data_IF_727762229550
#
_entry.id   IF_727762229550
#
_cell.length_a   1.000
_cell.length_b   1.000
_cell.length_c   1.000
_cell.angle_alpha   90.00
_cell.angle_beta   90.00
_cell.angle_gamma   90.00
#
_symmetry.space_group_name_H-M   'P 1'
#
loop_
_entity.id
_entity.type
_entity.pdbx_description
1 polymer ?
#
# COMPACT_ATOMS: atom_id res chain seq x y z
N UNK A 1 -10.89 7.45 -9.07
CA UNK A 1 -10.69 6.60 -9.03
C UNK A 1 -9.14 7.14 -8.19
N UNK A 2 -8.82 6.08 -7.17
CA UNK A 2 -8.05 6.13 -6.39
C UNK A 2 -7.29 5.30 -5.86
N UNK A 3 -6.36 4.51 -6.21
CA UNK A 3 -5.25 3.44 -5.94
C UNK A 3 -4.95 3.59 -4.60
N UNK A 4 -5.14 2.68 -3.86
CA UNK A 4 -4.48 3.31 -1.76
C UNK A 4 -3.15 1.86 -1.73
N UNK A 5 -2.46 2.42 -1.85
CA UNK A 5 -0.86 1.70 -1.37
C UNK A 5 -1.20 1.60 0.23
N UNK A 6 -0.06 0.14 0.49
CA UNK A 6 -0.53 -0.50 1.43
C UNK A 6 0.39 0.53 2.86
N UNK A 7 1.37 1.64 2.45
CA UNK A 7 1.74 2.85 3.03
C UNK A 7 1.19 3.33 3.77
N UNK A 8 -0.51 3.96 3.35
CA UNK A 8 -1.69 4.76 3.80
C UNK A 8 -2.46 3.83 4.96
N UNK A 9 -3.14 2.35 4.62
CA UNK A 9 -3.44 1.33 5.25
C UNK A 9 -2.89 1.40 6.33
N UNK A 10 -1.61 1.09 6.44
CA UNK A 10 -0.30 0.67 7.39
C UNK A 10 -0.57 2.14 8.57
N UNK A 11 -0.20 2.86 8.10
CA UNK A 11 -0.32 4.32 8.58
C UNK A 11 -1.75 4.45 9.52
N UNK A 12 -2.85 3.88 9.17
CA UNK A 12 -4.18 4.36 9.80
C UNK A 12 -4.36 3.30 10.56
N UNK A 13 -3.86 2.05 10.39
CA UNK A 13 -4.25 1.24 11.12
C UNK A 13 -3.49 0.92 12.66
N UNK A 14 -2.07 1.29 12.18
CA UNK A 14 -1.46 0.95 13.11
C UNK A 14 -1.10 2.49 14.06
N UNK A 15 -2.10 3.57 13.50
CA UNK A 15 -2.28 4.59 14.78
C UNK A 15 -0.76 5.86 14.70
N UNK A 16 0.23 5.59 13.17
CA UNK A 16 0.69 6.75 12.88
C UNK A 16 0.64 7.89 13.31
N UNK A 17 1.21 8.96 13.56
CA UNK A 17 0.57 10.36 14.03
C UNK A 17 0.22 11.44 12.67
N UNK A 18 0.38 10.95 10.81
CA UNK A 18 -0.38 11.42 10.39
C UNK A 18 -1.92 10.34 9.84
N UNK A 19 -2.26 9.75 11.03
CA UNK A 19 -3.29 8.58 10.55
C UNK A 19 -4.67 9.50 10.16
N UNK A 20 -4.89 10.69 11.53
CA UNK A 20 -6.33 11.10 11.35
C UNK A 20 -6.60 12.32 10.21
N UNK A 21 -5.30 13.02 9.56
CA UNK A 21 -4.52 13.86 8.05
C UNK A 21 -5.40 12.71 6.77
N UNK A 22 -4.23 11.82 6.88
CA UNK A 22 -4.47 10.44 6.00
C UNK A 22 -6.43 10.09 5.49
N UNK A 23 -6.75 10.07 6.90
CA UNK A 23 -8.33 9.25 6.57
C UNK A 23 -8.86 10.90 6.38
N UNK A 24 -8.87 12.02 7.05
CA UNK A 24 -8.99 13.29 6.01
C UNK A 24 -9.38 13.34 4.70
N UNK A 25 -7.57 13.33 4.09
CA UNK A 25 -7.66 13.48 2.68
C UNK A 25 -8.30 12.10 1.58
N UNK A 26 -7.85 10.83 2.35
CA UNK A 26 -9.05 10.12 1.76
C UNK A 26 -10.21 10.34 1.29
N UNK A 27 -11.13 11.10 2.68
CA UNK A 27 -12.65 11.23 2.94
C UNK A 27 -13.06 12.51 1.94
N UNK A 28 -11.65 12.83 1.10
CA UNK A 28 -11.53 14.05 0.08
C UNK A 28 -12.41 13.20 -1.05
N UNK A 29 -12.21 12.52 -1.08
CA UNK A 29 -11.96 11.72 -2.79
C UNK A 29 -13.84 11.34 -2.80
N UNK A 30 -14.25 11.36 -3.93
CA UNK A 30 -15.96 10.83 -4.12
C UNK A 30 -15.43 9.39 -4.56
N UNK A 31 -14.50 8.64 -4.23
CA UNK A 31 -14.19 7.10 -4.76
C UNK A 31 -14.31 6.94 -6.52
N UNK A 32 -14.73 5.92 -6.67
CA UNK A 32 -14.48 4.76 -6.10
C UNK A 32 -12.75 4.49 -5.23
N UNK A 33 -12.33 3.81 -4.88
CA UNK A 33 -11.16 3.20 -4.16
C UNK A 33 -10.89 2.15 -4.65
N UNK A 34 -9.71 1.80 -4.63
CA UNK A 34 -9.10 0.63 -5.29
C UNK A 34 -7.50 -0.14 -4.42
N UNK A 35 -7.45 -1.07 -4.28
CA UNK A 35 -6.01 -1.92 -3.60
C UNK A 35 -6.06 -3.15 -4.82
N UNK A 36 -5.06 -3.73 -4.59
CA UNK A 36 -4.57 -4.90 -4.92
C UNK A 36 -4.11 -6.34 -4.34
N UNK A 37 -4.14 -7.63 -4.56
CA UNK A 37 -3.31 -8.31 -3.91
C UNK A 37 -2.23 -8.09 -3.31
N UNK A 38 -1.48 -7.49 -3.54
CA UNK A 38 -0.31 -6.82 -3.34
C UNK A 38 -0.09 -6.17 -2.51
N UNK A 39 -1.02 -5.08 -2.68
CA UNK A 39 -1.06 -3.98 -1.28
C UNK A 39 -1.97 -5.05 0.03
N UNK A 40 -2.69 -5.94 -0.24
CA UNK A 40 -3.17 -6.47 1.16
C UNK A 40 -2.29 -7.44 1.60
N UNK A 41 -1.36 -7.95 0.58
CA UNK A 41 0.03 -8.84 1.44
C UNK A 41 1.03 -8.17 2.39
N UNK A 42 1.27 -6.68 1.67
CA UNK A 42 2.24 -6.06 2.32
C UNK A 42 1.69 -5.62 3.47
N UNK A 43 0.26 -4.80 3.41
CA UNK A 43 -0.39 -3.97 4.49
C UNK A 43 -0.23 -4.97 5.32
N UNK A 44 -1.07 -6.79 5.72
CA UNK A 44 -1.07 -7.80 6.67
C UNK A 44 0.36 -7.40 6.97
N UNK A 45 1.04 -7.77 6.38
CA UNK A 45 2.84 -8.41 7.12
C UNK A 45 3.02 -7.11 7.53
N UNK A 46 3.01 -5.98 7.27
CA UNK A 46 3.27 -4.95 8.24
C UNK A 46 2.73 -4.81 9.00
N UNK A 47 1.29 -4.77 8.95
CA UNK A 47 0.93 -4.62 10.49
C UNK A 47 1.13 -6.07 11.48
N UNK A 48 1.32 -7.06 10.62
CA UNK A 48 1.86 -8.09 11.49
C UNK A 48 3.65 -7.61 12.29
N UNK A 49 3.99 -7.43 11.65
CA UNK A 49 5.34 -7.04 12.57
C UNK A 49 5.43 -6.18 13.36
N UNK A 50 4.02 -5.20 13.04
CA UNK A 50 4.04 -4.12 14.23
C UNK A 50 2.95 -4.91 15.70
N UNK A 51 2.26 -5.71 15.49
CA UNK A 51 1.65 -6.21 16.81
C UNK A 51 2.94 -7.53 17.54
N UNK A 52 3.55 -7.82 16.47
CA UNK A 52 4.82 -8.49 17.20
C UNK A 52 5.96 -7.70 17.80
N UNK A 53 6.08 -6.65 17.35
CA UNK A 53 6.95 -5.40 17.76
C UNK A 53 6.30 -4.93 19.31
N UNK A 54 4.82 -4.52 19.40
CA UNK A 54 4.37 -4.37 20.56
C UNK A 54 4.53 -5.60 21.64
N UNK A 55 4.98 -6.79 21.57
CA UNK A 55 4.36 -7.61 22.21
C UNK A 55 6.10 -7.67 23.18
N UNK A 56 7.23 -8.48 22.03
CA UNK A 56 8.50 -8.84 22.02
C UNK A 56 9.07 -8.17 21.04
N UNK A 57 10.16 -7.63 20.76
CA UNK A 57 10.84 -7.19 20.00
C UNK A 57 12.36 -8.23 19.42
N UNK A 58 12.20 -9.32 20.63
CA UNK A 58 12.80 -11.08 20.22
C UNK A 58 12.64 -11.98 19.45
N UNK A 59 11.10 -12.14 19.97
CA UNK A 59 10.30 -13.09 19.58
C UNK A 59 9.37 -12.65 17.81
N UNK A 60 9.31 -14.09 17.50
CA UNK A 60 8.78 -13.46 15.64
C UNK A 60 7.50 -13.44 15.92
N UNK A 61 6.47 -13.33 14.94
CA UNK A 61 5.28 -12.99 14.27
C UNK A 61 4.84 -13.83 14.77
N UNK A 62 3.49 -14.48 15.25
CA UNK A 62 3.07 -15.84 15.48
C UNK A 62 1.51 -15.50 14.07
N UNK A 63 1.33 -17.17 13.63
CA UNK A 63 0.05 -17.15 12.67
C UNK A 63 -1.04 -16.48 13.39
N UNK A 64 -1.47 -16.34 14.71
CA UNK A 64 -2.71 -15.79 15.02
C UNK A 64 -2.71 -14.04 15.33
N UNK A 65 -1.03 -14.11 15.38
CA UNK A 65 -0.65 -11.95 14.86
C UNK A 65 -1.12 -11.59 13.51
N UNK A 66 -0.87 -12.60 12.72
CA UNK A 66 -1.07 -12.73 11.13
C UNK A 66 -2.76 -12.73 10.58
N UNK A 67 -3.10 -13.28 11.43
CA UNK A 67 -4.80 -13.68 11.25
C UNK A 67 -5.55 -12.59 11.53
N UNK A 68 -5.15 -11.77 12.92
CA UNK A 68 -5.82 -10.38 13.21
C UNK A 68 -5.30 -9.53 12.53
N UNK A 69 -3.97 -9.62 11.89
CA UNK A 69 -3.49 -8.30 10.77
C UNK A 69 -4.70 -8.22 9.56
N UNK A 70 -4.75 -9.89 9.05
CA UNK A 70 -5.35 -9.96 8.03
C UNK A 70 -6.89 -9.21 8.64
N UNK A 71 -7.22 -9.46 9.46
CA UNK A 71 -9.03 -9.51 9.83
C UNK A 71 -8.99 -7.73 9.74
N UNK A 72 -8.02 -7.34 10.19
CA UNK A 72 -7.82 -5.30 11.12
C UNK A 72 -8.10 -5.01 9.10
N UNK A 73 -7.07 -5.15 7.87
CA UNK A 73 -6.82 -4.76 7.05
C UNK A 73 -7.95 -5.21 5.61
N UNK A 74 -8.87 -5.91 5.99
CA UNK A 74 -9.62 -6.74 5.18
C UNK A 74 -10.99 -6.00 6.08
N UNK A 75 -11.19 -5.80 7.15
CA UNK A 75 -11.93 -4.73 7.47
C UNK A 75 -11.93 -3.30 7.16
N UNK A 76 -11.26 -2.95 6.93
CA UNK A 76 -10.71 -1.32 6.53
C UNK A 76 -10.95 -1.24 4.98
N UNK A 77 -10.64 -2.38 4.27
CA UNK A 77 -10.91 -2.60 2.86
C UNK A 77 -12.37 -2.73 2.36
N UNK A 78 -13.38 -3.25 3.21
CA UNK A 78 -14.54 -3.25 3.38
C UNK A 78 -15.07 -1.88 3.79
N UNK A 79 -14.37 -1.25 5.08
CA UNK A 79 -15.58 -0.17 5.50
C UNK A 79 -15.42 1.11 4.38
N UNK A 80 -14.02 1.18 3.95
CA UNK A 80 -14.20 1.90 2.07
C UNK A 80 -14.82 1.66 0.99
N UNK A 81 -15.49 0.66 1.00
CA UNK A 81 -15.53 -0.01 0.10
C UNK A 81 -14.78 -0.52 -1.19
N UNK A 82 -13.51 -0.73 -0.88
CA UNK A 82 -12.52 -0.42 -1.87
C UNK A 82 -12.52 -1.51 -3.02
N UNK A 83 -12.07 -1.47 -4.10
CA UNK A 83 -12.75 -2.63 -4.92
C UNK A 83 -11.21 -3.20 -5.47
N UNK A 84 -11.10 -4.51 -5.81
CA UNK A 84 -9.64 -4.81 -6.22
C UNK A 84 -9.32 -4.58 -7.69
N UNK A 85 -7.87 -4.31 -7.72
CA UNK A 85 -7.42 -3.78 -9.19
C UNK A 85 -6.63 -5.23 -9.42
N UNK A 86 -7.20 -6.05 -10.16
CA UNK A 86 -6.25 -7.09 -10.84
C UNK A 86 -5.23 -6.67 -11.23
N UNK A 87 -4.22 -7.96 -10.56
CA UNK A 87 -2.39 -7.65 -11.27
C UNK A 87 -2.58 -8.53 -12.95
N UNK A 88 -2.94 -8.78 -13.67
CA UNK A 88 -2.41 -9.11 -14.96
C UNK A 88 -1.41 -8.98 -15.44
N UNK A 89 -0.97 -10.14 -16.30
CA UNK A 89 0.52 -9.89 -17.07
C UNK A 89 0.75 -8.56 -17.46
N UNK A 90 0.48 -8.05 -17.80
CA UNK A 90 0.42 -6.42 -18.35
C UNK A 90 0.63 -5.76 -17.30
N UNK A 91 0.04 -5.62 -16.36
CA UNK A 91 0.30 -5.02 -14.64
C UNK A 91 1.73 -5.27 -14.74
N UNK A 92 2.20 -6.66 -14.51
CA UNK A 92 2.99 -7.40 -14.37
C UNK A 92 4.49 -6.57 -14.67
N UNK A 93 4.77 -6.57 -16.60
CA UNK A 93 5.35 -5.90 -17.53
C UNK A 93 5.68 -4.31 -16.85
N UNK A 94 4.09 -3.87 -16.44
CA UNK A 94 4.43 -2.26 -16.09
C UNK A 94 5.09 -2.10 -15.23
N UNK A 95 5.23 -3.04 -13.71
CA UNK A 95 5.80 -3.10 -12.46
C UNK A 95 7.19 -3.13 -12.93
N UNK A 96 7.85 -3.99 -13.65
CA UNK A 96 9.01 -4.31 -14.61
C UNK A 96 9.37 -2.59 -14.83
N UNK A 97 8.95 -2.29 -15.38
CA UNK A 97 9.04 -0.89 -16.29
C UNK A 97 9.35 0.10 -14.98
N UNK A 98 8.47 0.11 -14.19
CA UNK A 98 8.54 0.97 -13.23
C UNK A 98 9.69 0.77 -12.16
N UNK A 99 9.84 -0.64 -12.32
CA UNK A 99 11.55 -0.90 -11.54
C UNK A 99 12.98 -0.03 -11.89
N UNK A 100 12.29 -0.43 -13.27
CA UNK A 100 13.79 0.23 -14.07
C UNK A 100 13.59 1.12 -14.49
N UNK A 101 13.08 2.28 -14.09
CA UNK A 101 12.98 3.84 -13.98
C UNK A 101 12.98 4.30 -12.97
N UNK A 102 12.38 4.08 -11.73
CA UNK A 102 12.06 4.14 -10.57
C UNK A 102 13.37 3.71 -9.50
N UNK A 103 12.96 2.45 -9.63
CA UNK A 103 13.32 1.36 -8.54
C UNK A 103 14.35 1.35 -7.62
N UNK A 104 14.28 1.51 -6.69
CA UNK A 104 15.75 0.77 -5.76
C UNK A 104 16.76 0.26 -6.06
N UNK A 105 16.47 -0.84 -6.78
CA UNK A 105 17.24 -1.39 -7.14
C UNK A 105 18.59 -1.25 -8.61
N UNK A 106 18.11 0.26 -9.04
CA UNK A 106 18.65 1.03 -9.96
C UNK A 106 19.24 2.59 -9.75
N UNK A 107 18.76 2.45 -8.25
CA UNK A 107 19.55 3.43 -7.57
C UNK A 107 18.56 4.56 -7.62
N UNK A 108 17.43 5.13 -8.18
CA UNK A 108 16.54 5.91 -8.98
C UNK A 108 16.14 6.52 -7.06
N UNK A 109 16.31 7.89 -7.27
CA UNK A 109 15.76 8.72 -5.71
C UNK A 109 14.50 8.04 -5.38
N UNK A 110 13.63 7.76 -6.22
CA UNK A 110 11.98 7.11 -5.71
C UNK A 110 12.11 5.96 -5.09
N UNK A 111 13.34 5.35 -5.18
CA UNK A 111 13.54 4.02 -4.51
C UNK A 111 12.41 3.43 -4.58
N UNK A 112 11.44 3.25 -5.66
CA UNK A 112 10.21 2.18 -5.14
C UNK A 112 10.86 0.45 -5.13
N UNK A 113 10.36 -0.18 -3.75
CA UNK A 113 10.44 -1.57 -3.74
C UNK A 113 9.55 -2.36 -4.96
N UNK A 114 9.03 -3.43 -4.74
CA UNK A 114 8.55 -4.54 -5.48
C UNK A 114 7.08 -4.24 -5.37
N UNK A 115 6.52 -3.69 -4.05
CA UNK A 115 5.41 -3.61 -3.84
C UNK A 115 5.17 -2.09 -4.18
N UNK A 116 5.74 -1.05 -4.19
CA UNK A 116 5.27 0.22 -4.54
C UNK A 116 5.58 -0.02 -6.09
N UNK A 117 6.24 -1.01 -6.89
CA UNK A 117 6.25 -0.83 -8.34
C UNK A 117 4.87 -1.28 -8.96
N UNK A 118 4.22 -2.33 -8.12
CA UNK A 118 3.05 -2.97 -8.46
C UNK A 118 2.10 -1.92 -8.42
N UNK A 119 2.00 -0.81 -7.08
CA UNK A 119 1.14 -0.30 -6.75
C UNK A 119 0.98 1.25 -7.80
N UNK A 120 2.35 1.05 -8.56
CA UNK A 120 2.72 2.47 -9.70
C UNK A 120 1.57 1.73 -10.77
N UNK A 121 2.14 0.03 -11.06
CA UNK A 121 1.49 -0.55 -12.74
C UNK A 121 0.48 -0.31 -12.23
N UNK A 122 -0.61 -0.85 -11.18
CA UNK A 122 -1.76 -0.74 -11.10
C UNK A 122 -2.77 0.54 -11.25
N UNK A 123 -2.21 1.74 -10.69
CA UNK A 123 -2.07 2.83 -11.17
C UNK A 123 -2.38 3.36 -12.05
N UNK A 124 -1.16 3.57 -12.55
CA UNK A 124 -0.82 3.28 -14.24
C UNK A 124 -2.06 2.50 -15.53
N UNK A 125 -1.64 1.44 -15.04
CA UNK A 125 -3.09 0.79 -15.82
C UNK A 125 -4.12 0.97 -16.05
N UNK A 126 -4.52 1.58 -14.94
CA UNK A 126 -6.28 1.98 -14.74
C UNK A 126 -6.46 3.56 -14.45
N UNK A 127 -5.50 4.31 -14.93
CA UNK A 127 -5.45 5.85 -14.94
C UNK A 127 -5.97 6.08 -13.90
N UNK A 128 -5.83 5.82 -12.68
CA UNK A 128 -6.05 6.10 -11.50
C UNK A 128 -4.71 6.94 -10.72
N UNK A 129 -4.75 7.83 -9.54
CA UNK A 129 -3.65 8.57 -8.58
C UNK A 129 -3.32 7.29 -7.54
N UNK A 130 -2.68 8.20 -6.73
CA UNK A 130 -1.93 6.71 -6.00
C UNK A 130 -2.13 7.77 -4.23
N UNK A 131 -2.63 6.94 -3.48
CA UNK A 131 -2.95 7.48 -1.97
C UNK A 131 -1.58 6.61 -1.44
N UNK A 132 -0.88 7.60 -1.27
CA UNK A 132 0.77 7.02 -0.57
C UNK A 132 1.19 8.01 0.89
N UNK A 133 1.42 7.28 1.43
CA UNK A 133 2.70 8.33 2.71
C UNK A 133 4.01 8.09 2.04
N UNK A 134 4.66 8.99 2.74
CA UNK A 134 6.12 9.08 2.64
C UNK A 134 6.47 9.80 1.22
N UNK A 135 7.72 9.74 0.83
CA UNK A 135 8.69 10.09 -0.67
C UNK A 135 8.53 9.50 -1.71
N UNK A 136 8.14 8.04 -1.59
CA UNK A 136 8.51 7.17 -2.77
C UNK A 136 7.80 7.36 -3.64
N UNK A 137 6.90 7.80 -4.17
CA UNK A 137 6.41 8.25 -4.92
C UNK A 137 5.67 9.69 -5.41
N UNK A 138 6.82 10.61 -4.54
CA UNK A 138 6.66 11.97 -5.16
C UNK A 138 7.58 12.32 -6.01
N UNK A 139 8.83 11.22 -6.34
CA UNK A 139 10.20 11.44 -7.51
C UNK A 139 9.81 10.57 -8.84
N UNK A 140 8.28 10.26 -8.62
CA UNK A 140 7.04 9.74 -9.87
C UNK A 140 6.66 10.76 -10.42
N UNK A 141 5.86 10.43 -11.86
CA UNK A 141 4.52 10.93 -12.21
C UNK A 141 3.49 10.48 -11.74
N UNK A 142 3.45 10.09 -10.20
CA UNK A 142 1.87 9.65 -9.89
C UNK A 142 2.00 10.34 -8.07
N UNK A 143 1.00 10.65 -7.86
CA UNK A 143 0.56 11.44 -6.92
C UNK A 143 -0.75 11.28 -6.17
N UNK A 144 -1.28 11.76 -5.51
CA UNK A 144 -2.12 12.71 -5.02
C UNK A 144 -2.31 13.52 -4.09
#
# INVERSE_FOLDING_TARGET
MLFIDASVIVAILTGEDDADHLMNRLGQYDGPYYVSAVVRMEATLSVTRRLAEAKSRDRPATPDMLAEARRLVEQFIADIDARDAAISGDVGTRALEAAQQYGKIVNYPARLNMGDCFSYACAQAYGMQIAYKGQDFAQTDMGW
#
